data_IF_281282252754
#
_entry.id   IF_281282252754
#
_cell.length_a   1.000
_cell.length_b   1.000
_cell.length_c   1.000
_cell.angle_alpha   90.00
_cell.angle_beta   90.00
_cell.angle_gamma   90.00
#
_symmetry.space_group_name_H-M   'P 1'
#
loop_
_entity.id
_entity.type
_entity.pdbx_description
1 polymer ?
#
# COMPACT_ATOMS: atom_id res chain seq x y z
N UNK A 1 57.10 8.02 -2.06
CA UNK A 1 56.54 6.81 -1.54
C UNK A 1 56.04 6.40 -0.59
N UNK A 2 56.34 6.88 0.75
CA UNK A 2 55.81 7.07 2.38
C UNK A 2 54.34 7.73 2.24
N UNK A 3 53.73 8.63 1.39
CA UNK A 3 52.70 9.49 1.49
C UNK A 3 51.64 8.13 0.64
N UNK A 4 52.03 7.57 0.15
CA UNK A 4 50.82 6.47 -0.62
C UNK A 4 50.81 5.37 0.20
N UNK A 5 52.15 5.20 1.10
CA UNK A 5 51.15 4.18 1.96
C UNK A 5 50.49 4.28 3.29
N UNK A 6 50.69 5.46 3.38
CA UNK A 6 50.16 6.47 5.17
C UNK A 6 48.14 6.27 4.20
N UNK A 7 48.50 6.94 2.85
CA UNK A 7 46.88 7.26 2.26
C UNK A 7 46.48 5.75 2.25
N UNK A 8 47.39 4.51 1.81
CA UNK A 8 46.48 3.14 1.93
C UNK A 8 46.38 2.56 3.15
N UNK A 9 47.30 3.04 4.15
CA UNK A 9 46.48 2.51 5.71
C UNK A 9 45.37 3.07 5.86
N UNK A 10 45.34 4.30 5.85
CA UNK A 10 44.08 5.05 6.44
C UNK A 10 42.72 4.31 5.73
N UNK A 11 43.17 3.97 4.49
CA UNK A 11 41.71 3.34 3.72
C UNK A 11 41.11 2.48 4.09
N UNK A 12 42.29 1.18 4.34
CA UNK A 12 42.56 -0.25 4.96
C UNK A 12 41.64 0.14 6.49
N UNK A 13 41.98 0.85 7.16
CA UNK A 13 41.35 1.41 8.39
C UNK A 13 39.95 2.06 8.51
N UNK A 14 39.60 2.64 7.53
CA UNK A 14 38.63 3.07 7.68
C UNK A 14 37.38 1.81 6.91
N UNK A 15 37.86 0.70 6.47
CA UNK A 15 37.01 -0.28 6.11
C UNK A 15 36.69 -1.35 7.38
N UNK A 16 37.41 -1.46 8.16
CA UNK A 16 37.05 -2.24 8.93
C UNK A 16 35.78 -2.11 10.59
N UNK A 17 35.05 -0.57 10.40
CA UNK A 17 33.94 -0.45 11.49
C UNK A 17 32.92 -0.52 11.22
N UNK A 18 32.38 -1.23 10.11
CA UNK A 18 31.40 -1.28 9.60
C UNK A 18 30.66 -3.07 9.73
N UNK A 19 30.95 -3.50 11.13
CA UNK A 19 30.36 -4.73 11.40
C UNK A 19 30.47 -4.29 13.50
N UNK A 20 29.51 -3.76 13.52
CA UNK A 20 28.79 -3.70 14.80
C UNK A 20 27.59 -4.52 14.48
N UNK A 21 27.45 -5.78 14.37
CA UNK A 21 26.59 -6.94 14.71
C UNK A 21 26.32 -6.31 16.06
N UNK A 22 25.03 -5.79 16.05
CA UNK A 22 24.59 -5.85 17.69
C UNK A 22 23.63 -7.20 17.41
N UNK A 23 24.25 -8.35 18.19
CA UNK A 23 23.88 -8.90 18.41
C UNK A 23 22.30 -8.58 19.82
N UNK A 24 21.79 -7.66 19.28
CA UNK A 24 20.43 -7.82 20.30
C UNK A 24 19.63 -8.93 20.01
N UNK A 25 20.05 -10.06 20.44
CA UNK A 25 18.71 -11.24 20.63
C UNK A 25 18.11 -10.85 21.82
N UNK A 26 16.91 -9.92 21.15
CA UNK A 26 15.96 -9.57 21.86
C UNK A 26 15.12 -10.64 21.37
N UNK A 27 15.50 -11.81 22.71
CA UNK A 27 14.02 -12.67 23.05
C UNK A 27 13.05 -11.60 23.34
N UNK A 28 12.23 -11.06 22.21
CA UNK A 28 10.94 -10.42 22.23
C UNK A 28 10.22 -11.44 23.27
N UNK A 29 9.65 -10.69 24.36
CA UNK A 29 8.51 -11.73 25.32
C UNK A 29 7.61 -12.21 24.04
N UNK A 30 7.53 -13.64 24.25
CA UNK A 30 6.02 -14.02 23.66
C UNK A 30 4.73 -13.98 24.28
N UNK A 31 4.73 -12.36 24.02
CA UNK A 31 3.22 -11.68 24.71
C UNK A 31 2.66 -12.40 23.53
N UNK A 32 1.45 -13.41 23.97
CA UNK A 32 0.37 -13.70 23.26
C UNK A 32 -0.65 -12.87 23.37
N UNK A 33 -0.13 -11.70 21.84
CA UNK A 33 -1.10 -10.02 21.83
C UNK A 33 -1.58 -10.73 20.42
N UNK A 34 -2.70 -11.10 20.53
CA UNK A 34 -3.49 -10.55 19.06
C UNK A 34 -3.67 -9.81 18.65
N UNK A 35 -2.85 -9.46 17.60
CA UNK A 35 -2.27 -8.27 16.49
C UNK A 35 -3.90 -8.02 15.81
N UNK A 36 -4.36 -6.96 15.90
CA UNK A 36 -5.91 -6.53 15.24
C UNK A 36 -5.10 -6.89 14.08
N UNK A 37 -6.22 -7.94 13.38
CA UNK A 37 -6.16 -8.20 12.10
C UNK A 37 -6.67 -6.96 11.03
N UNK A 38 -6.01 -6.36 10.93
CA UNK A 38 -6.17 -5.18 9.91
C UNK A 38 -6.25 -5.58 8.54
N UNK A 39 -7.96 -5.52 7.83
CA UNK A 39 -7.69 -5.33 6.41
C UNK A 39 -7.19 -4.58 5.79
N UNK A 40 -6.91 -4.80 4.57
CA UNK A 40 -5.83 -3.88 3.62
C UNK A 40 -7.37 -3.10 2.89
N UNK A 41 -7.28 -1.51 2.79
CA UNK A 41 -8.59 -1.10 2.23
C UNK A 41 -8.14 -1.38 0.79
N UNK A 42 -9.06 -1.61 0.05
CA UNK A 42 -8.63 -2.03 -1.42
C UNK A 42 -10.30 -1.21 -2.50
N UNK A 43 -10.21 -1.28 -3.94
CA UNK A 43 -11.27 -0.55 -4.57
C UNK A 43 -10.96 -1.24 -5.72
N UNK A 44 -11.70 -2.59 -6.21
CA UNK A 44 -11.66 -3.00 -7.78
C UNK A 44 -13.46 -3.01 -8.73
N UNK A 45 -12.94 -2.21 -9.45
CA UNK A 45 -13.91 -1.35 -10.68
C UNK A 45 -13.99 -2.52 -11.74
N UNK A 46 -15.39 -3.32 -11.81
CA UNK A 46 -15.47 -4.44 -13.04
C UNK A 46 -16.28 -3.79 -14.37
N UNK A 47 -16.80 -2.42 -14.03
CA UNK A 47 -17.20 -2.05 -14.97
C UNK A 47 -17.37 -0.16 -14.61
N UNK A 48 -17.45 0.75 -15.59
CA UNK A 48 -16.77 0.34 -16.82
C UNK A 48 -15.51 -0.31 -16.71
N UNK A 49 -14.64 -0.41 -18.44
CA UNK A 49 -13.51 -1.06 -18.36
C UNK A 49 -12.63 0.04 -18.27
N UNK A 50 -11.63 0.18 -18.00
CA UNK A 50 -10.62 1.00 -18.20
C UNK A 50 -10.49 1.83 -19.67
N UNK A 51 -10.03 2.36 -19.86
CA UNK A 51 -10.81 3.63 -21.18
C UNK A 51 -11.62 3.22 -22.50
N UNK A 52 -12.98 2.62 -21.61
CA UNK A 52 -14.26 2.31 -22.15
C UNK A 52 -14.49 3.72 -22.81
N UNK A 53 -14.98 3.79 -24.25
CA UNK A 53 -15.93 4.77 -24.49
C UNK A 53 -17.21 4.24 -24.00
N UNK A 54 -17.58 5.46 -22.90
CA UNK A 54 -19.52 5.55 -23.13
C UNK A 54 -20.31 6.64 -24.21
N UNK A 55 -21.51 6.28 -24.75
CA UNK A 55 -22.26 6.83 -25.67
C UNK A 55 -23.15 7.56 -25.11
N UNK A 56 -23.30 6.60 -24.08
CA UNK A 56 -24.69 7.37 -23.55
C UNK A 56 -24.37 8.24 -22.67
N UNK A 57 -25.87 8.89 -21.97
CA UNK A 57 -25.52 10.20 -21.37
C UNK A 57 -25.19 9.86 -19.51
N UNK A 58 -25.38 8.48 -19.75
CA UNK A 58 -25.23 8.28 -18.06
C UNK A 58 -24.48 6.55 -18.53
N UNK A 59 -23.45 6.40 -17.40
CA UNK A 59 -22.91 4.99 -17.08
C UNK A 59 -23.13 4.38 -15.18
N UNK A 60 -23.17 2.78 -15.92
CA UNK A 60 -22.92 2.61 -14.63
C UNK A 60 -21.62 2.03 -13.63
N UNK A 61 -21.43 2.22 -12.86
CA UNK A 61 -20.23 1.92 -11.95
C UNK A 61 -20.53 1.08 -11.65
N UNK A 62 -19.90 -0.17 -11.87
CA UNK A 62 -20.03 -1.79 -10.44
C UNK A 62 -18.62 -1.64 -10.12
N UNK A 63 -18.34 -2.38 -8.78
CA UNK A 63 -17.04 -2.49 -8.53
C UNK A 63 -17.46 -3.09 -6.68
N UNK A 64 -16.41 -3.54 -6.27
CA UNK A 64 -15.93 -4.44 -5.09
C UNK A 64 -15.25 -3.09 -4.07
N UNK A 65 -15.33 -3.52 -3.02
CA UNK A 65 -14.82 -2.63 -1.71
C UNK A 65 -14.48 -3.56 -0.96
N UNK A 66 -14.11 -3.29 0.76
CA UNK A 66 -14.65 -3.72 1.52
C UNK A 66 -16.02 -3.01 2.18
N UNK A 67 -16.54 -3.87 3.02
CA UNK A 67 -18.31 -3.98 3.33
C UNK A 67 -18.53 -2.42 4.03
N UNK A 68 -17.37 -2.25 5.18
CA UNK A 68 -17.19 -0.56 5.33
C UNK A 68 -16.60 0.54 4.97
N UNK A 69 -16.08 0.31 3.61
CA UNK A 69 -15.20 1.48 2.85
C UNK A 69 -16.77 2.45 2.45
N UNK A 70 -16.07 4.10 2.23
CA UNK A 70 -16.80 4.55 1.76
C UNK A 70 -16.64 5.12 0.35
N UNK A 71 -17.20 4.67 -0.58
CA UNK A 71 -16.89 4.92 -2.16
C UNK A 71 -17.83 6.46 -2.77
N UNK A 72 -17.19 7.20 -3.35
CA UNK A 72 -18.01 8.46 -3.89
C UNK A 72 -17.51 8.43 -5.59
N UNK A 73 -18.57 8.74 -5.81
CA UNK A 73 -18.55 8.92 -7.36
C UNK A 73 -18.61 10.47 -7.75
N UNK A 74 -18.14 11.76 -8.35
CA UNK A 74 -17.93 12.62 -8.44
C UNK A 74 -18.91 13.45 -7.20
N UNK A 75 -18.60 12.88 -6.24
CA UNK A 75 -18.74 13.45 -5.07
C UNK A 75 -20.12 12.57 -4.30
N UNK A 76 -20.87 12.05 -4.81
CA UNK A 76 -21.53 11.31 -4.33
C UNK A 76 -21.51 10.09 -3.27
N UNK A 77 -21.87 9.62 -2.49
CA UNK A 77 -21.84 8.58 -1.39
C UNK A 77 -22.75 7.51 -2.36
N UNK A 78 -22.23 6.30 -2.65
CA UNK A 78 -22.75 5.07 -2.99
C UNK A 78 -22.95 4.31 -1.58
N UNK A 79 -23.57 3.57 -1.91
CA UNK A 79 -24.21 1.97 -1.07
C UNK A 79 -23.72 1.12 -1.09
N UNK A 80 -22.64 0.53 -0.09
CA UNK A 80 -22.06 -0.66 -0.19
C UNK A 80 -22.75 -1.84 0.02
N UNK A 81 -23.18 -2.88 -0.27
CA UNK A 81 -23.64 -4.14 0.17
C UNK A 81 -22.87 -5.00 1.07
N UNK A 82 -23.46 -5.58 1.77
CA UNK A 82 -22.83 -6.49 3.45
C UNK A 82 -21.53 -7.42 2.35
N UNK A 83 -21.68 -7.87 0.70
CA UNK A 83 -20.97 -8.36 0.21
C UNK A 83 -19.39 -8.01 0.14
N UNK A 84 -19.67 -6.32 -0.21
CA UNK A 84 -18.51 -5.16 -0.94
C UNK A 84 -18.91 -5.04 -1.77
N UNK A 85 -19.87 -5.21 -2.48
CA UNK A 85 -20.28 -4.85 -4.12
C UNK A 85 -20.98 -3.70 -3.87
N UNK A 86 -20.95 -3.20 -4.73
CA UNK A 86 -21.52 -1.75 -5.37
C UNK A 86 -22.24 -1.49 -6.86
N UNK A 87 -23.22 -0.74 -7.02
CA UNK A 87 -23.73 -0.40 -8.14
C UNK A 87 -24.55 1.04 -8.31
N UNK A 88 -24.00 2.15 -9.10
CA UNK A 88 -24.40 2.96 -9.11
C UNK A 88 -24.17 3.83 -10.49
N UNK A 89 -25.54 3.93 -11.21
CA UNK A 89 -25.41 5.20 -12.21
C UNK A 89 -25.30 6.79 -11.87
N UNK A 90 -24.27 6.89 -12.79
CA UNK A 90 -23.97 8.37 -13.00
C UNK A 90 -24.24 8.80 -13.98
N UNK A 91 -24.95 10.32 -14.52
CA UNK A 91 -24.34 11.22 -15.61
C UNK A 91 -22.69 11.43 -15.88
N UNK A 92 -22.90 11.38 -16.99
CA UNK A 92 -21.38 12.07 -17.49
C UNK A 92 -22.41 13.92 -17.99
N UNK A 93 -20.96 14.70 -17.68
CA UNK A 93 -20.97 16.20 -17.37
C UNK A 93 -20.02 16.82 -19.05
#
# INVERSE_FOLDING_TARGET
MKDLYLGLISLLALGMLLVSGCSGSSEQPEESGEEPVRETLFLDISSPFDEATVTEPAVMVTGKTLPDAVVSINGEVVTIEVGGQFTAETALE
#
